data_IF_538547655071
#
_entry.id   IF_538547655071
#
_cell.length_a   1.000
_cell.length_b   1.000
_cell.length_c   1.000
_cell.angle_alpha   90.00
_cell.angle_beta   90.00
_cell.angle_gamma   90.00
#
_symmetry.space_group_name_H-M   'P 1'
#
loop_
_entity.id
_entity.type
_entity.pdbx_description
1 polymer ?
#
# COMPACT_ATOMS: atom_id res chain seq x y z
N UNK A 1 -12.34 -21.67 20.42
CA UNK A 1 -12.74 -20.25 20.54
C UNK A 1 -11.59 -19.50 21.04
N UNK A 2 -10.33 -19.16 20.10
CA UNK A 2 -9.39 -18.73 20.14
C UNK A 2 -9.62 -17.18 20.80
N UNK A 3 -9.68 -16.58 22.02
CA UNK A 3 -9.26 -15.48 22.12
C UNK A 3 -8.49 -14.68 21.44
N UNK A 4 -8.89 -13.66 20.79
CA UNK A 4 -8.53 -12.79 20.10
C UNK A 4 -7.80 -11.85 21.26
N UNK A 5 -6.30 -11.92 20.81
CA UNK A 5 -5.59 -11.54 21.69
C UNK A 5 -5.68 -9.76 21.83
N UNK A 6 -6.54 -8.86 22.27
CA UNK A 6 -6.28 -7.74 22.11
C UNK A 6 -4.67 -7.12 21.67
N UNK A 7 -4.69 -6.70 20.58
CA UNK A 7 -3.44 -5.78 20.38
C UNK A 7 -2.84 -4.46 21.05
N UNK A 8 -2.27 -4.80 21.54
CA UNK A 8 -1.55 -4.29 23.03
C UNK A 8 -1.25 -2.74 22.03
N UNK A 9 -2.07 -1.87 23.16
CA UNK A 9 -2.27 -0.15 22.87
C UNK A 9 -1.03 0.24 21.91
N UNK A 10 -0.63 1.03 21.37
CA UNK A 10 0.68 1.75 21.00
C UNK A 10 0.94 2.85 22.49
N UNK A 11 1.71 2.78 22.35
CA UNK A 11 2.45 3.62 23.72
C UNK A 11 2.33 5.11 23.33
N UNK A 12 1.87 5.75 24.18
CA UNK A 12 2.18 6.98 24.02
C UNK A 12 2.83 7.81 24.99
N UNK A 13 3.45 8.99 24.97
CA UNK A 13 4.08 9.79 25.81
C UNK A 13 3.56 11.24 25.18
N UNK A 14 4.49 12.52 26.22
CA UNK A 14 4.21 13.54 26.03
C UNK A 14 4.87 13.85 24.60
N UNK A 15 4.13 15.21 24.12
CA UNK A 15 5.47 15.92 23.21
C UNK A 15 6.44 16.42 23.35
N UNK A 16 6.41 16.86 24.31
CA UNK A 16 7.36 17.48 25.58
C UNK A 16 9.09 16.61 25.61
N UNK A 17 8.44 14.90 25.94
CA UNK A 17 9.34 14.37 26.57
C UNK A 17 10.13 13.47 25.25
N UNK A 18 9.56 13.80 23.84
CA UNK A 18 10.30 13.63 23.24
C UNK A 18 10.93 14.58 22.15
N UNK A 19 10.93 15.75 22.69
CA UNK A 19 11.26 17.13 22.34
C UNK A 19 10.92 17.66 21.07
N UNK A 20 9.42 17.84 21.41
CA UNK A 20 8.31 18.28 20.44
C UNK A 20 7.95 19.01 21.44
N UNK A 21 7.50 20.63 21.07
CA UNK A 21 6.37 21.66 21.80
C UNK A 21 5.00 21.14 21.21
N UNK A 22 4.31 21.10 22.34
CA UNK A 22 2.65 21.10 22.00
C UNK A 22 1.81 22.55 21.41
N UNK A 23 2.68 23.56 21.44
CA UNK A 23 2.59 24.79 20.46
C UNK A 23 2.98 24.47 18.81
N UNK A 24 3.84 23.59 18.71
CA UNK A 24 4.02 23.52 17.51
C UNK A 24 3.10 22.43 16.59
N UNK A 25 2.72 21.54 17.21
CA UNK A 25 1.86 20.54 16.80
C UNK A 25 0.30 21.53 17.19
N UNK A 26 -0.06 22.33 17.97
CA UNK A 26 -1.26 23.03 18.02
C UNK A 26 -1.02 24.46 16.66
N UNK A 27 -0.20 24.86 16.36
CA UNK A 27 0.00 24.99 15.07
C UNK A 27 0.13 24.63 13.64
N UNK A 28 0.16 23.20 14.08
CA UNK A 28 0.11 22.01 12.42
C UNK A 28 -1.19 22.20 12.48
N UNK A 29 -2.27 22.02 13.86
CA UNK A 29 -3.20 21.59 13.27
C UNK A 29 -4.65 23.27 13.04
N UNK A 30 -3.85 23.93 13.96
CA UNK A 30 -4.52 25.79 13.16
C UNK A 30 -4.62 25.70 12.07
N UNK A 31 -2.95 25.23 11.43
CA UNK A 31 -2.50 25.39 9.65
C UNK A 31 -3.66 25.05 8.92
N UNK A 32 -3.78 23.42 9.30
CA UNK A 32 -4.22 22.41 8.95
C UNK A 32 -6.58 22.72 8.20
N UNK A 33 -6.88 23.15 9.61
CA UNK A 33 -7.82 24.06 10.04
C UNK A 33 -8.35 25.03 9.01
N UNK A 34 -7.60 26.10 9.01
CA UNK A 34 -7.35 27.13 8.55
C UNK A 34 -6.79 27.84 6.83
N UNK A 35 -6.18 26.00 6.69
CA UNK A 35 -5.82 26.29 4.99
C UNK A 35 -6.78 25.64 3.71
N UNK A 36 -8.03 25.18 4.48
CA UNK A 36 -8.91 25.00 3.30
C UNK A 36 -8.90 23.17 2.92
N UNK A 37 -8.22 22.76 3.87
CA UNK A 37 -8.28 21.48 4.03
C UNK A 37 -9.34 20.68 4.60
N UNK A 38 -9.48 19.76 3.94
CA UNK A 38 -10.49 19.05 4.81
C UNK A 38 -10.04 17.48 5.81
N UNK A 39 -8.89 17.95 6.64
CA UNK A 39 -8.51 16.46 7.13
C UNK A 39 -9.25 15.74 7.84
N UNK A 40 -9.44 13.99 7.60
CA UNK A 40 -9.52 13.21 8.20
C UNK A 40 -9.01 12.83 9.69
N UNK A 41 -8.06 12.64 9.59
CA UNK A 41 -7.46 12.21 11.04
C UNK A 41 -5.99 12.31 10.63
N UNK A 42 -5.14 12.45 11.99
CA UNK A 42 -4.03 12.86 12.20
C UNK A 42 -3.66 12.11 13.49
N UNK A 43 -2.25 11.46 12.76
CA UNK A 43 -1.27 11.04 14.40
C UNK A 43 -0.30 11.13 14.10
N UNK A 44 1.00 11.88 15.01
CA UNK A 44 2.14 12.31 15.22
C UNK A 44 2.87 11.14 16.01
N UNK A 45 3.71 10.28 15.10
CA UNK A 45 4.77 9.44 16.39
C UNK A 45 6.13 9.82 16.45
N UNK A 46 6.38 9.68 17.31
CA UNK A 46 8.16 9.59 17.21
C UNK A 46 8.93 8.69 18.48
N UNK A 47 9.93 8.09 17.91
CA UNK A 47 10.48 7.00 18.55
C UNK A 47 9.40 5.94 19.06
N UNK A 48 8.94 5.44 18.20
CA UNK A 48 7.97 4.52 18.68
C UNK A 48 6.50 4.54 19.68
N UNK A 49 6.52 5.83 19.87
CA UNK A 49 5.34 6.50 20.46
C UNK A 49 4.70 7.77 20.14
N UNK A 50 2.99 7.28 20.39
CA UNK A 50 2.21 7.92 19.96
C UNK A 50 2.31 9.37 20.49
N UNK A 51 2.70 10.86 20.14
CA UNK A 51 2.32 11.85 20.92
C UNK A 51 1.55 12.92 20.96
N UNK A 52 0.70 12.39 19.72
CA UNK A 52 -0.40 13.03 18.71
C UNK A 52 -1.19 12.67 18.25
N UNK A 53 -2.71 12.22 18.87
CA UNK A 53 -3.96 11.82 17.83
C UNK A 53 -5.27 12.30 17.72
N UNK A 54 -5.60 12.83 16.41
CA UNK A 54 -7.04 13.77 16.59
C UNK A 54 -7.82 13.10 15.19
N UNK A 55 -8.81 12.80 15.11
CA UNK A 55 -9.98 13.12 14.16
C UNK A 55 -10.88 13.98 13.59
N UNK A 56 -11.12 14.50 12.79
CA UNK A 56 -12.27 15.61 12.66
C UNK A 56 -13.29 14.82 12.30
N UNK A 57 -14.52 15.54 13.18
CA UNK A 57 -16.16 15.24 12.82
C UNK A 57 -16.41 15.20 11.07
N UNK A 58 -16.47 14.62 10.38
CA UNK A 58 -17.31 13.32 11.28
C UNK A 58 -16.43 12.03 11.26
N UNK A 59 -15.37 11.87 10.62
CA UNK A 59 -14.67 11.16 11.27
C UNK A 59 -14.14 10.57 12.46
N UNK A 60 -13.24 9.31 12.82
CA UNK A 60 -13.04 8.86 14.02
C UNK A 60 -12.14 7.96 13.81
N UNK A 61 -11.11 8.30 14.85
CA UNK A 61 -9.49 7.23 14.60
C UNK A 61 -9.88 5.65 14.44
N UNK A 62 -10.97 5.29 15.15
CA UNK A 62 -11.45 3.77 15.40
C UNK A 62 -12.04 3.40 13.68
N UNK A 63 -12.51 4.15 13.07
CA UNK A 63 -13.50 4.05 12.12
C UNK A 63 -12.64 3.65 10.62
N UNK A 64 -12.19 2.26 10.16
CA UNK A 64 -11.61 2.11 9.02
C UNK A 64 -11.96 3.05 7.97
N UNK A 65 -11.21 3.96 7.50
CA UNK A 65 -11.49 4.81 5.84
C UNK A 65 -10.60 4.43 5.06
N UNK A 66 -10.89 4.29 3.81
CA UNK A 66 -10.09 3.85 2.47
C UNK A 66 -8.92 4.25 2.24
N UNK A 67 -7.53 3.99 1.94
CA UNK A 67 -6.34 4.73 2.33
C UNK A 67 -5.98 4.72 0.69
N UNK A 68 -7.03 4.17 0.02
CA UNK A 68 -6.38 4.22 -1.37
C UNK A 68 -4.97 3.64 -1.61
N UNK A 69 -4.01 4.69 -1.99
CA UNK A 69 -2.40 4.42 -2.83
C UNK A 69 -1.98 3.84 -1.96
N UNK A 70 -1.82 3.92 -0.72
CA UNK A 70 -1.12 3.71 0.64
C UNK A 70 -1.06 2.29 0.64
N UNK A 71 -2.58 1.46 0.30
CA UNK A 71 -2.10 0.10 -0.32
C UNK A 71 -1.24 -0.48 -1.03
N UNK A 72 -0.13 0.31 -1.93
CA UNK A 72 0.82 -0.11 -2.76
C UNK A 72 2.14 -0.43 -1.75
N UNK A 73 1.52 0.34 -0.54
CA UNK A 73 3.04 -0.46 0.21
C UNK A 73 3.05 -1.52 0.62
N UNK A 74 1.58 -1.80 1.24
CA UNK A 74 1.11 -3.48 1.83
C UNK A 74 1.38 -4.65 0.57
N UNK A 75 1.48 -3.98 -0.82
CA UNK A 75 1.94 -5.21 -1.87
C UNK A 75 3.81 -5.18 -2.13
N UNK A 76 3.89 -4.07 -2.01
CA UNK A 76 5.48 -3.89 -2.18
C UNK A 76 6.06 -4.46 -1.10
N UNK A 77 5.48 -4.38 -0.12
CA UNK A 77 5.91 -5.14 1.44
C UNK A 77 5.68 -6.80 0.75
N UNK A 78 4.78 -7.52 0.67
CA UNK A 78 4.20 -9.03 -0.12
C UNK A 78 5.33 -9.04 -1.22
N UNK A 79 5.58 -8.33 -1.77
CA UNK A 79 6.86 -8.73 -2.57
C UNK A 79 8.17 -9.07 -2.17
N UNK A 80 8.19 -8.03 -1.23
CA UNK A 80 9.80 -8.25 -0.65
C UNK A 80 9.69 -9.21 0.76
N UNK A 81 8.46 -9.52 1.30
CA UNK A 81 8.41 -11.20 1.82
C UNK A 81 9.03 -12.36 0.88
N UNK A 82 7.98 -12.45 -0.74
CA UNK A 82 8.42 -13.10 -1.35
C UNK A 82 9.83 -13.25 -1.89
N UNK A 83 10.90 -11.99 -1.95
CA UNK A 83 12.18 -11.51 -2.75
C UNK A 83 12.80 -12.71 -0.96
N UNK A 84 12.70 -12.44 -0.19
CA UNK A 84 13.17 -12.82 0.85
C UNK A 84 12.99 -14.54 1.35
N UNK A 85 11.92 -14.82 0.91
CA UNK A 85 11.61 -16.21 0.85
C UNK A 85 12.52 -16.90 -0.39
N UNK A 86 13.03 -16.60 -1.09
CA UNK A 86 13.93 -16.87 -2.96
C UNK A 86 12.53 -17.25 -3.72
N UNK A 87 11.42 -16.79 -3.38
CA UNK A 87 10.32 -17.05 -4.32
C UNK A 87 10.19 -16.14 -5.12
N UNK A 88 10.87 -15.38 -5.69
CA UNK A 88 10.56 -14.26 -6.59
C UNK A 88 12.18 -13.43 -6.53
N UNK A 89 12.43 -13.21 -7.94
CA UNK A 89 13.67 -12.55 -8.05
C UNK A 89 13.16 -11.24 -9.14
N UNK A 90 13.55 -10.05 -8.34
CA UNK A 90 13.27 -8.60 -9.01
C UNK A 90 13.61 -7.99 -10.18
N UNK A 91 14.32 -9.00 -10.66
CA UNK A 91 15.42 -8.93 -12.13
C UNK A 91 14.59 -9.46 -13.32
N UNK A 92 13.93 -10.55 -12.47
CA UNK A 92 13.31 -11.36 -13.68
C UNK A 92 12.33 -10.96 -14.44
N UNK A 93 11.44 -11.35 -15.90
CA UNK A 93 10.90 -10.72 -16.48
C UNK A 93 9.67 -11.12 -16.05
N UNK A 94 8.61 -10.24 -16.01
CA UNK A 94 7.17 -10.62 -15.25
C UNK A 94 6.53 -11.87 -16.11
N UNK A 95 7.03 -12.33 -17.38
CA UNK A 95 6.45 -13.84 -18.17
C UNK A 95 7.00 -14.96 -17.13
N UNK A 96 7.96 -14.57 -16.22
CA UNK A 96 8.60 -15.70 -15.41
C UNK A 96 7.13 -16.28 -14.24
N UNK A 97 6.69 -15.26 -13.95
CA UNK A 97 5.23 -15.65 -13.11
C UNK A 97 4.07 -15.51 -13.03
N UNK A 98 4.12 -14.99 -14.57
CA UNK A 98 2.44 -14.64 -15.03
C UNK A 98 2.91 -15.30 -16.85
N UNK A 99 2.21 -16.43 -16.90
CA UNK A 99 2.08 -17.20 -18.48
C UNK A 99 1.40 -15.87 -19.33
N UNK A 100 2.36 -14.40 -19.32
CA UNK A 100 1.90 -13.77 -20.75
C UNK A 100 2.97 -13.30 -21.54
N UNK A 101 2.32 -12.82 -22.79
CA UNK A 101 3.78 -12.43 -23.54
C UNK A 101 4.00 -11.06 -22.87
N UNK A 102 5.41 -10.69 -22.67
CA UNK A 102 6.49 -9.75 -22.49
C UNK A 102 7.60 -9.14 -23.24
N UNK A 103 6.99 -8.79 -24.70
CA UNK A 103 7.88 -8.72 -25.42
C UNK A 103 8.52 -7.31 -25.60
N UNK A 104 8.75 -6.71 -24.46
CA UNK A 104 9.60 -5.34 -23.72
C UNK A 104 10.09 -5.40 -22.60
N UNK A 105 10.30 -6.94 -22.42
CA UNK A 105 11.18 -7.02 -21.07
C UNK A 105 10.83 -6.50 -19.65
N UNK A 106 9.70 -6.37 -19.25
CA UNK A 106 9.25 -5.57 -18.12
C UNK A 106 10.02 -6.55 -17.27
N UNK A 107 10.34 -5.98 -15.67
CA UNK A 107 11.08 -7.08 -15.12
C UNK A 107 9.70 -6.58 -13.81
N UNK A 108 10.25 -7.63 -12.40
CA UNK A 108 9.06 -7.03 -11.68
C UNK A 108 9.87 -5.92 -10.94
N UNK A 109 11.37 -5.89 -10.71
CA UNK A 109 11.55 -4.13 -10.49
C UNK A 109 11.09 -2.99 -11.66
N UNK A 110 10.39 -3.56 -12.31
CA UNK A 110 10.29 -1.86 -13.04
C UNK A 110 8.68 -1.86 -12.97
N UNK A 111 8.00 -2.93 -12.15
CA UNK A 111 6.67 -2.93 -12.02
C UNK A 111 6.67 -1.75 -10.35
N UNK A 112 7.65 -2.35 -9.35
CA UNK A 112 7.73 -2.20 -8.25
C UNK A 112 8.36 -0.28 -8.16
N UNK A 113 9.26 0.08 -9.06
CA UNK A 113 9.45 1.34 -9.28
C UNK A 113 8.76 2.35 -9.92
N UNK A 114 7.76 1.47 -10.58
CA UNK A 114 6.84 2.43 -11.42
C UNK A 114 7.34 2.69 -12.80
N UNK A 115 8.60 2.35 -13.47
CA UNK A 115 9.26 2.55 -14.18
C UNK A 115 9.57 1.50 -15.83
N UNK A 116 8.25 1.16 -16.19
CA UNK A 116 8.03 0.28 -16.75
C UNK A 116 8.01 0.77 -18.42
N UNK A 117 8.40 2.23 -18.50
CA UNK A 117 8.90 2.79 -19.62
C UNK A 117 7.73 3.44 -20.90
N UNK A 118 6.73 3.27 -20.01
CA UNK A 118 5.11 4.14 -20.35
C UNK A 118 5.03 5.44 -19.90
N UNK A 119 4.86 6.38 -20.46
CA UNK A 119 4.84 7.93 -20.49
C UNK A 119 3.63 8.11 -19.06
N UNK A 120 3.55 8.79 -18.84
CA UNK A 120 2.58 9.42 -18.14
C UNK A 120 1.08 9.70 -18.57
N UNK A 121 0.97 9.95 -19.61
CA UNK A 121 0.13 9.92 -20.79
C UNK A 121 -0.86 8.80 -21.10
N UNK A 122 0.40 7.86 -21.28
CA UNK A 122 0.33 5.81 -21.54
C UNK A 122 -0.76 5.75 -19.84
N UNK A 123 0.15 6.09 -18.72
CA UNK A 123 -0.59 5.43 -17.34
C UNK A 123 -1.77 5.71 -17.01
N UNK A 124 -2.06 6.89 -17.74
CA UNK A 124 -3.50 7.51 -17.07
C UNK A 124 -4.47 6.76 -18.13
N UNK A 125 -4.48 5.96 -19.31
CA UNK A 125 -5.12 5.44 -19.74
C UNK A 125 -4.96 3.70 -19.95
N UNK A 126 -3.56 3.45 -19.45
CA UNK A 126 -3.73 2.07 -19.60
C UNK A 126 -4.81 1.15 -18.56
N UNK A 127 -5.46 0.27 -19.03
CA UNK A 127 -6.24 -0.76 -18.29
C UNK A 127 -5.41 -1.16 -17.43
N UNK A 128 -6.22 -1.81 -16.08
CA UNK A 128 -6.04 -3.20 -15.08
C UNK A 128 -6.06 -4.27 -15.80
N UNK A 129 -5.55 -4.08 -16.75
CA UNK A 129 -4.58 -6.03 -17.50
C UNK A 129 -3.24 -5.86 -17.56
N UNK A 130 -3.04 -6.81 -16.79
CA UNK A 130 -1.45 -7.46 -16.82
C UNK A 130 -0.63 -7.29 -18.39
N UNK A 131 -1.93 -8.20 -19.26
CA UNK A 131 -1.67 -8.56 -20.74
C UNK A 131 -0.96 -7.30 -21.18
N UNK A 132 -2.21 -6.56 -21.24
CA UNK A 132 -2.33 -5.21 -21.67
C UNK A 132 -0.96 -4.17 -21.32
N UNK A 133 -0.81 -4.46 -20.48
CA UNK A 133 0.48 -3.38 -19.51
C UNK A 133 1.61 -3.84 -20.16
N UNK A 134 1.95 -5.37 -20.18
CA UNK A 134 3.03 -5.84 -20.65
C UNK A 134 2.82 -5.77 -22.40
N UNK A 135 1.79 -5.60 -23.22
CA UNK A 135 2.20 -5.79 -24.43
C UNK A 135 1.87 -4.35 -25.33
N UNK A 136 1.24 -3.56 -24.65
CA UNK A 136 1.41 -2.09 -24.97
C UNK A 136 3.00 -1.37 -25.21
N UNK A 137 3.29 -0.87 -26.76
CA UNK A 137 4.72 -1.00 -26.31
C UNK A 137 5.15 0.56 -25.94
N UNK A 138 6.14 0.58 -24.37
CA UNK A 138 6.24 1.97 -24.00
C UNK A 138 7.07 2.77 -24.37
N UNK A 139 6.59 4.10 -24.30
CA UNK A 139 7.70 5.50 -25.19
C UNK A 139 9.26 5.49 -24.80
N UNK A 140 9.65 4.87 -23.66
CA UNK A 140 10.90 5.04 -23.36
C UNK A 140 11.17 3.16 -23.10
N UNK A 141 12.34 3.33 -22.64
CA UNK A 141 12.88 2.11 -22.40
C UNK A 141 13.03 1.84 -20.78
N UNK A 142 12.29 0.90 -20.63
CA UNK A 142 11.94 -0.06 -19.07
C UNK A 142 13.07 -0.02 -18.41
N UNK A 143 12.84 1.21 -17.41
CA UNK A 143 13.96 0.95 -16.25
C UNK A 143 14.71 2.56 -16.60
N UNK A 144 14.19 3.46 -17.64
CA UNK A 144 14.76 4.69 -17.32
C UNK A 144 13.94 5.93 -17.48
N UNK A 145 12.31 5.90 -16.82
CA UNK A 145 11.67 7.08 -16.27
C UNK A 145 10.65 6.17 -15.52
N UNK A 146 10.67 7.50 -14.36
CA UNK A 146 9.29 6.95 -13.41
C UNK A 146 8.01 7.48 -14.37
N UNK A 147 6.80 6.87 -14.42
CA UNK A 147 5.52 7.66 -13.93
C UNK A 147 4.83 6.40 -13.62
N UNK A 148 3.88 7.15 -12.59
CA UNK A 148 3.17 6.75 -11.59
C UNK A 148 1.85 5.84 -12.39
N UNK A 149 2.25 4.77 -12.05
CA UNK A 149 1.54 3.50 -12.57
C UNK A 149 0.55 2.65 -11.73
N UNK A 150 -0.81 2.74 -11.41
CA UNK A 150 -1.43 1.17 -10.82
C UNK A 150 -1.13 0.15 -11.68
N UNK A 151 -1.69 -0.09 -13.05
CA UNK A 151 -2.12 -1.03 -13.42
C UNK A 151 -0.53 -2.03 -13.38
N UNK A 152 0.75 -1.23 -13.15
CA UNK A 152 1.94 -2.08 -12.73
C UNK A 152 1.93 -2.89 -11.28
N UNK A 153 1.19 -2.01 -10.47
CA UNK A 153 0.69 -2.33 -8.88
C UNK A 153 0.20 -3.54 -9.07
N UNK A 154 -1.30 -3.57 -9.71
CA UNK A 154 -1.85 -4.57 -10.18
C UNK A 154 -1.36 -5.66 -10.45
N UNK A 155 -0.58 -5.99 -11.22
CA UNK A 155 0.35 -6.98 -11.89
C UNK A 155 1.01 -8.03 -10.93
N UNK A 156 1.44 -6.65 -10.03
CA UNK A 156 2.06 -7.38 -8.68
C UNK A 156 1.25 -7.91 -8.00
N UNK A 157 0.38 -7.80 -7.38
CA UNK A 157 -0.93 -8.34 -7.09
C UNK A 157 -1.35 -9.78 -7.84
N UNK A 158 -1.64 -9.99 -9.03
CA UNK A 158 -1.23 -10.69 -9.68
C UNK A 158 -0.21 -11.78 -9.54
N UNK A 159 0.53 -11.36 -9.39
CA UNK A 159 2.18 -12.33 -9.27
C UNK A 159 1.67 -13.22 -8.09
N UNK A 160 1.66 -11.92 -7.03
CA UNK A 160 1.48 -12.87 -5.31
C UNK A 160 0.43 -13.85 -5.21
N UNK A 161 -0.40 -13.84 -6.29
CA UNK A 161 -1.73 -14.72 -5.98
C UNK A 161 -0.94 -16.15 -6.75
N UNK A 162 -0.74 -15.57 -8.19
CA UNK A 162 -0.06 -16.68 -8.75
C UNK A 162 0.82 -17.97 -8.31
N UNK A 163 2.16 -16.57 -7.30
CA UNK A 163 2.99 -17.43 -6.99
C UNK A 163 2.23 -18.38 -5.12
N UNK A 164 1.45 -17.65 -4.60
CA UNK A 164 0.97 -18.13 -3.16
C UNK A 164 -0.36 -18.60 -3.32
N UNK A 165 -1.20 -18.90 -4.12
CA UNK A 165 -2.58 -19.23 -4.49
C UNK A 165 -3.48 -18.50 -3.61
N UNK A 166 -3.01 -17.24 -2.60
CA UNK A 166 -3.64 -16.64 -1.80
C UNK A 166 -3.88 -15.25 -2.69
N UNK A 167 -4.84 -14.37 -1.85
CA UNK A 167 -4.95 -13.06 -1.84
C UNK A 167 -3.99 -12.03 -1.46
N UNK A 168 -3.48 -10.98 -1.69
CA UNK A 168 -2.77 -10.17 -1.36
C UNK A 168 -2.40 -10.13 0.44
N UNK A 169 -4.05 -9.48 0.60
CA UNK A 169 -4.47 -9.53 2.20
C UNK A 169 -3.97 -10.71 2.95
N UNK A 170 -4.29 -12.09 2.27
CA UNK A 170 -4.20 -13.25 2.95
C UNK A 170 -2.91 -13.82 3.55
N UNK A 171 -2.07 -13.75 1.79
CA UNK A 171 -0.63 -13.69 2.32
C UNK A 171 0.20 -12.64 3.37
N UNK A 172 0.08 -11.75 3.68
CA UNK A 172 0.28 -11.08 4.70
C UNK A 172 -0.03 -11.05 5.95
N UNK A 173 -1.44 -11.69 6.05
CA UNK A 173 -2.26 -11.39 7.43
C UNK A 173 -0.75 -12.46 8.41
N UNK A 174 -0.07 -13.68 8.31
CA UNK A 174 0.84 -14.15 9.11
C UNK A 174 1.70 -13.47 9.12
N UNK A 175 2.23 -12.87 8.24
CA UNK A 175 3.69 -12.14 8.25
C UNK A 175 3.61 -10.67 8.28
N UNK A 176 2.75 -9.90 8.25
CA UNK A 176 2.96 -8.84 8.40
C UNK A 176 1.73 -7.42 9.32
N UNK A 177 0.33 -8.00 8.93
CA UNK A 177 -0.61 -7.79 9.63
C UNK A 177 -1.38 -8.26 11.08
N UNK A 178 -0.92 -9.67 11.56
CA UNK A 178 -1.50 -10.32 12.83
C UNK A 178 -0.11 -9.97 13.71
N UNK A 179 1.54 -10.28 13.33
CA UNK A 179 2.45 -9.35 14.20
C UNK A 179 2.22 -8.22 14.50
N UNK A 180 1.80 -7.37 13.68
CA UNK A 180 1.55 -5.55 13.70
C UNK A 180 0.26 -5.63 14.61
N UNK A 181 -1.01 -6.47 14.91
CA UNK A 181 -1.86 -6.45 15.44
C UNK A 181 -2.93 -5.78 14.69
N UNK A 182 -2.72 -5.82 13.31
CA UNK A 182 -3.89 -5.12 12.57
C UNK A 182 -5.09 -6.09 12.07
N UNK A 183 -6.28 -5.96 12.98
CA UNK A 183 -7.47 -6.74 12.93
C UNK A 183 -7.46 -7.01 11.76
N UNK A 184 -8.49 -8.04 11.09
CA UNK A 184 -9.02 -8.47 9.61
C UNK A 184 -9.55 -7.40 8.96
N UNK A 185 -9.00 -6.52 8.33
CA UNK A 185 -9.28 -5.67 7.44
C UNK A 185 -9.62 -5.74 6.13
N UNK A 186 -11.06 -5.07 5.64
CA UNK A 186 -11.23 -5.43 4.08
C UNK A 186 -10.40 -4.43 2.94
N UNK A 187 -10.09 -5.06 2.21
CA UNK A 187 -9.32 -4.87 1.06
C UNK A 187 -10.33 -5.10 0.02
N UNK A 188 -11.18 -3.83 -0.42
CA UNK A 188 -11.93 -4.11 -1.40
C UNK A 188 -11.92 -3.75 -2.91
N UNK A 189 -12.11 -4.49 -3.77
CA UNK A 189 -12.31 -3.66 -5.23
C UNK A 189 -12.93 -2.50 -5.45
N UNK A 190 -12.64 -1.39 -5.67
CA UNK A 190 -13.46 -0.24 -5.93
C UNK A 190 -14.21 -0.10 -7.49
N UNK A 191 -15.52 0.43 -6.70
CA UNK A 191 -16.38 0.30 -7.71
C UNK A 191 -16.32 1.47 -9.09
N UNK A 192 -15.43 1.12 -10.14
CA UNK A 192 -15.30 2.05 -11.02
C UNK A 192 -15.42 1.04 -12.41
N UNK A 193 -15.89 1.88 -13.50
CA UNK A 193 -15.89 1.13 -14.86
C UNK A 193 -15.01 0.16 -15.27
N UNK A 194 -13.80 0.61 -14.90
CA UNK A 194 -12.42 -0.25 -15.21
C UNK A 194 -12.23 -0.93 -14.51
N UNK A 195 -12.56 -1.07 -12.94
CA UNK A 195 -12.16 -2.45 -12.31
C UNK A 195 -13.15 -3.38 -12.85
N UNK A 196 -14.93 -3.14 -13.47
CA UNK A 196 -15.52 -3.94 -13.87
C UNK A 196 -14.95 -4.60 -15.40
N UNK A 197 -13.84 -4.26 -15.99
CA UNK A 197 -13.58 -4.77 -17.35
C UNK A 197 -12.37 -5.52 -16.88
N UNK A 198 -11.64 -5.83 -15.55
CA UNK A 198 -10.47 -6.91 -15.14
C UNK A 198 -11.57 -7.70 -15.26
N UNK A 199 -10.74 -8.96 -15.69
CA UNK A 199 -11.92 -10.31 -16.15
C UNK A 199 -11.85 -11.08 -14.64
N UNK A 200 -11.08 -10.59 -13.60
CA UNK A 200 -11.19 -11.27 -12.93
C UNK A 200 -11.62 -10.21 -11.74
N UNK A 201 -13.17 -10.03 -10.89
CA UNK A 201 -13.37 -9.71 -10.08
C UNK A 201 -13.61 -9.67 -8.54
N UNK A 202 -12.88 -11.23 -8.73
CA UNK A 202 -12.19 -11.56 -7.11
C UNK A 202 -11.26 -11.28 -6.50
N UNK A 203 -10.10 -10.59 -7.62
CA UNK A 203 -8.63 -10.25 -7.78
C UNK A 203 -8.75 -8.68 -6.43
N UNK A 204 -8.14 -9.00 -5.16
CA UNK A 204 -7.67 -7.52 -4.85
C UNK A 204 -7.02 -6.74 -5.82
N UNK A 205 -7.20 -5.10 -5.74
CA UNK A 205 -6.75 -4.36 -6.90
C UNK A 205 -5.41 -3.92 -6.38
N UNK A 206 -4.80 -4.96 -5.29
CA UNK A 206 -3.40 -4.49 -4.96
C UNK A 206 -2.95 -2.91 -4.56
N UNK A 207 -3.47 -1.92 -5.45
CA UNK A 207 -3.22 -0.83 -5.72
C UNK A 207 -3.92 0.52 -4.85
N UNK A 208 -4.82 -0.33 -4.58
CA UNK A 208 -5.95 0.64 -4.03
C UNK A 208 -6.85 -0.40 -3.13
N UNK A 209 -7.96 0.62 -2.32
CA UNK A 209 -8.92 -0.36 -1.78
C UNK A 209 -8.93 -1.23 -0.37
N UNK A 210 -8.19 -0.91 -0.19
CA UNK A 210 -7.43 -1.61 1.31
C UNK A 210 -8.34 -0.04 2.50
N UNK A 211 -9.11 -0.81 3.16
CA UNK A 211 -9.35 -0.03 4.50
C UNK A 211 -9.02 -0.19 5.94
N UNK A 212 -8.34 1.38 6.48
CA UNK A 212 -7.53 1.32 7.44
C UNK A 212 -7.86 1.81 8.88
N UNK A 213 -7.48 2.18 9.69
CA UNK A 213 -7.83 2.99 10.60
C UNK A 213 -6.13 3.79 10.69
N UNK A 214 -6.47 4.93 11.58
CA UNK A 214 -4.87 5.69 11.41
C UNK A 214 -4.59 4.30 12.88
N UNK A 215 -4.82 4.10 13.29
CA UNK A 215 -3.75 3.11 14.29
C UNK A 215 -3.26 1.84 13.78
N UNK A 216 -4.24 1.62 12.72
CA UNK A 216 -3.55 0.18 12.15
C UNK A 216 -2.50 0.81 10.34
N UNK A 217 -2.74 2.30 10.49
CA UNK A 217 -1.51 2.66 9.15
C UNK A 217 -0.12 3.56 10.30
N UNK A 218 -0.68 4.08 11.78
CA UNK A 218 0.57 4.19 12.63
C UNK A 218 1.06 2.87 12.73
N UNK A 219 1.09 1.77 13.05
CA UNK A 219 1.45 0.47 13.63
C UNK A 219 2.54 0.14 12.48
N UNK A 220 2.20 0.04 10.94
CA UNK A 220 2.79 -0.34 9.65
C UNK A 220 4.09 0.81 10.06
N UNK A 221 3.59 1.98 9.80
CA UNK A 221 4.26 3.68 9.96
C UNK A 221 5.57 3.46 10.90
N UNK A 222 5.45 2.68 11.87
CA UNK A 222 6.40 2.44 13.55
C UNK A 222 7.26 1.63 13.11
N UNK A 223 6.96 0.41 12.20
CA UNK A 223 7.52 -0.92 12.29
C UNK A 223 8.51 -0.51 10.68
N UNK A 224 8.22 0.27 10.13
CA UNK A 224 8.90 0.49 8.87
C UNK A 224 10.11 1.07 9.63
N UNK A 225 9.51 2.83 10.26
CA UNK A 225 10.31 3.94 10.98
C UNK A 225 11.97 2.95 11.36
N UNK A 226 11.36 1.55 12.23
CA UNK A 226 12.21 1.08 13.16
C UNK A 226 12.73 -0.15 12.55
N UNK A 227 13.10 -0.40 11.01
CA UNK A 227 13.40 -1.03 10.21
C UNK A 227 12.88 -2.30 9.87
N UNK A 228 11.89 -2.71 10.38
CA UNK A 228 10.68 -3.74 10.38
C UNK A 228 10.98 -4.73 11.40
N UNK A 229 11.23 -4.00 12.65
CA UNK A 229 11.62 -4.38 14.06
C UNK A 229 10.31 -4.42 15.08
#
# INVERSE_FOLDING_TARGET
MLAMSDAATLPHATPESKGLASRDLLALIRRLESGGLDPHALTVTRHGQVLFESAWAPHRPETPALVYSVSKTFTALAIGYLEAEGRIDLTAGVDRYLDLPNPHGITVRHLLTMNTGHSREQTLTLPFSAAELLTIAPEKTPGTNFAYNSPATYTLGLIITALTGEQPSAYLRPRLLDPLGIPQRRWRPLPSERAAEAADLAQEQAFSGFHLTVDDVNRLTIALAEGGR
#
